data_IF_331822433785
#
_entry.id   IF_331822433785
#
_cell.length_a   1.000
_cell.length_b   1.000
_cell.length_c   1.000
_cell.angle_alpha   90.00
_cell.angle_beta   90.00
_cell.angle_gamma   90.00
#
_symmetry.space_group_name_H-M   'P 1'
#
loop_
_entity.id
_entity.type
_entity.pdbx_description
1 polymer ?
#
# COMPACT_ATOMS: atom_id res chain seq x y z
N UNK A 1 -1.51 -10.45 20.64
CA UNK A 1 -2.49 -11.66 19.78
C UNK A 1 -3.67 -11.94 19.45
N UNK A 2 -3.47 -12.37 17.99
CA UNK A 2 -5.01 -12.81 17.83
C UNK A 2 -4.88 -14.38 17.53
N UNK A 3 -5.99 -15.17 18.15
CA UNK A 3 -6.05 -16.97 17.71
C UNK A 3 -7.09 -16.88 17.08
N UNK A 4 -6.74 -17.80 15.80
CA UNK A 4 -7.12 -18.16 14.54
C UNK A 4 -7.30 -19.89 14.41
N UNK A 5 -8.70 -20.26 14.35
CA UNK A 5 -8.38 -22.11 14.02
C UNK A 5 -8.61 -21.99 12.67
N UNK A 6 -7.89 -22.60 11.68
CA UNK A 6 -7.79 -22.86 10.54
C UNK A 6 -7.36 -24.13 10.03
N UNK A 7 -8.53 -24.93 9.00
CA UNK A 7 -8.72 -26.47 8.90
C UNK A 7 -7.16 -26.35 8.00
N UNK A 8 -6.44 -27.70 7.88
CA UNK A 8 -5.24 -28.21 6.98
C UNK A 8 -6.04 -29.40 6.75
N UNK A 9 -5.55 -29.64 5.53
CA UNK A 9 -4.85 -31.07 5.09
C UNK A 9 -4.13 -31.74 5.79
N UNK A 10 -5.09 -33.15 6.23
CA UNK A 10 -3.72 -34.14 7.00
C UNK A 10 -2.37 -34.24 6.68
N UNK A 11 -2.00 -34.22 5.43
CA UNK A 11 -0.81 -34.25 4.99
C UNK A 11 0.01 -32.90 5.65
N UNK A 12 -0.84 -31.62 5.22
CA UNK A 12 -0.28 -30.44 5.41
C UNK A 12 0.45 -30.28 7.02
N UNK A 13 -0.77 -31.08 7.72
CA UNK A 13 -0.68 -31.25 9.01
C UNK A 13 0.90 -32.17 9.36
N UNK A 14 0.51 -32.89 8.88
CA UNK A 14 2.16 -34.23 8.77
C UNK A 14 3.49 -33.65 8.47
N UNK A 15 3.27 -32.77 7.53
CA UNK A 15 4.65 -31.85 7.36
C UNK A 15 4.97 -30.50 8.20
N UNK A 16 3.85 -30.20 8.52
CA UNK A 16 3.83 -28.82 9.80
C UNK A 16 4.28 -29.58 10.69
N UNK A 17 4.03 -30.47 11.37
CA UNK A 17 5.17 -31.45 12.84
C UNK A 17 6.02 -31.81 12.16
N UNK A 18 6.73 -32.25 11.11
CA UNK A 18 7.89 -32.50 11.14
C UNK A 18 9.09 -31.63 10.55
N UNK A 19 7.98 -30.41 10.03
CA UNK A 19 9.26 -29.34 9.94
C UNK A 19 9.25 -28.47 11.52
N UNK A 20 8.20 -28.62 12.48
CA UNK A 20 8.52 -28.34 13.66
C UNK A 20 9.55 -29.24 14.76
N UNK A 21 9.39 -29.91 14.45
CA UNK A 21 10.86 -31.20 15.12
C UNK A 21 11.88 -30.76 14.45
N UNK A 22 11.79 -30.38 12.92
CA UNK A 22 13.45 -30.32 12.41
C UNK A 22 14.06 -28.95 13.10
N UNK A 23 13.36 -27.74 12.84
CA UNK A 23 13.48 -26.59 13.52
C UNK A 23 13.90 -26.58 14.65
N UNK A 24 13.38 -27.31 15.80
CA UNK A 24 12.91 -26.84 17.19
C UNK A 24 12.41 -25.73 17.13
N UNK A 25 11.51 -25.18 16.16
CA UNK A 25 10.51 -24.20 16.45
C UNK A 25 9.25 -24.25 16.59
N UNK A 26 8.32 -23.48 17.18
CA UNK A 26 6.64 -23.48 17.59
C UNK A 26 5.96 -23.66 16.10
N UNK A 27 5.18 -24.32 16.27
CA UNK A 27 4.12 -24.53 14.87
C UNK A 27 3.69 -23.24 14.50
N UNK A 28 3.40 -22.25 15.46
CA UNK A 28 3.01 -20.55 15.61
C UNK A 28 3.98 -19.81 15.13
N UNK A 29 5.06 -20.05 15.10
CA UNK A 29 6.23 -19.29 14.09
C UNK A 29 6.50 -19.41 12.97
N UNK A 30 6.52 -20.65 12.74
CA UNK A 30 6.88 -21.48 11.13
C UNK A 30 4.96 -20.77 10.42
N UNK A 31 3.64 -21.09 11.20
CA UNK A 31 2.73 -20.67 10.26
C UNK A 31 2.67 -19.04 10.09
N UNK A 32 3.30 -18.15 11.63
CA UNK A 32 3.23 -16.80 11.25
C UNK A 32 4.28 -16.43 9.86
N UNK A 33 5.80 -17.24 9.97
CA UNK A 33 6.63 -16.58 8.90
C UNK A 33 6.14 -16.97 7.52
N UNK A 34 5.29 -18.14 7.52
CA UNK A 34 4.42 -18.16 5.99
C UNK A 34 3.65 -17.35 5.67
N UNK A 35 2.86 -17.48 6.59
CA UNK A 35 1.55 -15.92 6.52
C UNK A 35 2.44 -14.90 6.37
N UNK A 36 3.44 -14.49 7.09
CA UNK A 36 4.15 -13.33 6.09
C UNK A 36 4.73 -12.79 5.01
N UNK A 37 5.26 -14.16 4.72
CA UNK A 37 6.12 -14.01 3.67
C UNK A 37 5.01 -14.36 2.14
N UNK A 38 3.83 -15.52 2.35
CA UNK A 38 3.04 -15.67 1.24
C UNK A 38 1.80 -13.86 1.19
N UNK A 39 2.14 -13.23 2.64
CA UNK A 39 1.34 -11.89 2.27
C UNK A 39 2.56 -10.78 1.64
N UNK A 40 3.70 -10.86 2.40
CA UNK A 40 4.65 -9.83 1.89
C UNK A 40 4.78 -10.28 0.19
N UNK A 41 4.95 -11.18 -0.20
CA UNK A 41 5.04 -11.75 -1.62
C UNK A 41 3.43 -11.01 -2.61
N UNK A 42 2.52 -11.40 -1.81
CA UNK A 42 1.43 -11.33 -2.22
C UNK A 42 1.05 -9.30 -2.49
N UNK A 43 1.42 -8.87 -1.58
CA UNK A 43 1.96 -7.21 -1.48
C UNK A 43 2.74 -6.64 -2.87
N UNK A 44 3.51 -7.34 -3.39
CA UNK A 44 3.80 -7.32 -4.72
C UNK A 44 3.02 -5.99 -5.61
N UNK A 45 2.21 -6.20 -5.94
CA UNK A 45 0.86 -5.26 -6.13
C UNK A 45 0.70 -4.27 -5.68
N UNK A 46 1.98 -3.34 -5.87
CA UNK A 46 1.52 -1.85 -5.97
C UNK A 46 1.34 -1.10 -5.22
N UNK A 47 1.08 -0.87 -4.04
CA UNK A 47 0.82 0.05 -2.97
C UNK A 47 1.76 1.02 -2.43
N UNK A 48 2.34 1.66 -3.95
CA UNK A 48 2.43 3.09 -3.85
C UNK A 48 1.53 3.78 -3.13
N UNK A 49 2.37 4.54 -1.84
CA UNK A 49 1.68 4.54 -0.80
C UNK A 49 1.04 6.11 -1.93
N UNK A 50 -0.11 6.70 -1.61
CA UNK A 50 -0.91 7.64 -2.61
C UNK A 50 0.09 8.99 -2.66
N UNK A 51 0.73 8.81 -1.37
CA UNK A 51 1.49 10.11 -1.23
C UNK A 51 2.77 10.04 -1.47
N UNK A 52 3.47 8.69 -1.35
CA UNK A 52 4.93 8.99 -2.44
C UNK A 52 5.38 9.40 -3.55
N UNK A 53 5.60 10.66 -3.45
CA UNK A 53 6.10 11.45 -5.16
C UNK A 53 5.15 12.43 -5.04
N UNK A 54 4.06 13.04 -4.08
CA UNK A 54 3.11 13.61 -4.07
C UNK A 54 3.67 15.38 -4.20
N UNK A 55 3.75 16.20 -5.19
CA UNK A 55 4.60 17.40 -4.94
C UNK A 55 6.58 17.23 -5.84
N UNK A 56 6.78 16.02 -5.94
CA UNK A 56 7.57 15.77 -7.33
C UNK A 56 7.45 16.44 -8.62
N UNK A 57 7.53 17.67 -8.67
CA UNK A 57 7.69 18.40 -9.32
C UNK A 57 8.95 18.14 -10.82
N UNK A 58 9.73 17.48 -10.48
CA UNK A 58 11.02 18.16 -10.59
C UNK A 58 11.88 18.72 -10.95
N UNK A 59 11.34 20.08 -10.01
CA UNK A 59 11.86 21.39 -9.88
C UNK A 59 12.40 21.99 -8.49
N UNK A 60 13.38 21.76 -7.85
CA UNK A 60 13.73 22.40 -6.90
C UNK A 60 13.53 23.73 -6.43
N UNK A 61 12.91 24.94 -7.39
CA UNK A 61 12.50 25.81 -6.98
C UNK A 61 11.18 26.29 -6.82
N UNK A 62 10.32 25.27 -7.02
CA UNK A 62 8.44 25.50 -7.00
C UNK A 62 8.15 26.42 -5.82
N UNK A 63 8.96 25.59 -4.57
CA UNK A 63 8.63 26.34 -3.21
C UNK A 63 8.86 27.83 -2.87
N UNK A 64 9.75 28.52 -3.68
CA UNK A 64 10.53 29.82 -3.67
C UNK A 64 10.11 30.59 -4.31
N UNK A 65 9.19 30.02 -5.66
CA UNK A 65 8.55 30.79 -6.43
C UNK A 65 7.15 30.27 -6.64
N UNK A 66 6.70 29.95 -5.76
CA UNK A 66 5.40 29.53 -5.44
C UNK A 66 3.83 30.57 -5.48
N UNK A 67 4.26 32.09 -5.43
CA UNK A 67 3.63 33.08 -5.71
C UNK A 67 3.72 33.59 -6.75
N UNK A 68 4.51 33.74 -7.97
CA UNK A 68 4.93 33.74 -9.07
C UNK A 68 4.32 32.84 -10.09
N UNK A 69 4.22 31.30 -9.96
CA UNK A 69 3.82 30.45 -10.45
C UNK A 69 2.08 30.52 -10.30
N UNK A 70 1.70 30.78 -9.47
CA UNK A 70 0.32 31.01 -9.05
C UNK A 70 0.03 32.20 -9.63
N UNK A 71 0.32 33.31 -9.70
CA UNK A 71 -0.32 34.51 -10.48
C UNK A 71 -0.06 34.05 -12.20
N UNK A 72 0.97 33.34 -12.50
CA UNK A 72 1.06 33.13 -13.80
C UNK A 72 -0.20 32.15 -14.34
N UNK A 73 -0.27 30.80 -13.52
CA UNK A 73 -1.34 30.01 -13.86
C UNK A 73 -2.66 29.98 -13.56
N UNK A 74 -3.07 31.14 -12.08
CA UNK A 74 -4.11 30.96 -11.94
C UNK A 74 -4.97 32.61 -12.53
N UNK A 75 -3.61 33.33 -12.55
CA UNK A 75 -4.22 34.96 -12.61
C UNK A 75 -5.15 35.13 -14.37
N UNK A 76 -4.62 34.05 -14.96
CA UNK A 76 -5.80 34.08 -16.43
C UNK A 76 -7.24 33.65 -16.58
N UNK A 77 -8.12 34.55 -15.85
CA UNK A 77 -9.72 34.70 -16.57
C UNK A 77 -10.78 33.84 -15.70
N UNK A 78 -11.19 34.17 -14.64
CA UNK A 78 -12.72 33.91 -14.06
C UNK A 78 -13.54 33.48 -15.53
N UNK A 79 -13.78 32.44 -15.62
CA UNK A 79 -14.88 32.07 -16.70
C UNK A 79 -15.79 32.68 -15.91
N UNK A 80 -17.05 33.09 -16.49
CA UNK A 80 -18.68 33.10 -15.36
C UNK A 80 -19.30 32.35 -15.36
N UNK A 81 -19.37 31.57 -14.38
CA UNK A 81 -20.62 30.44 -14.47
C UNK A 81 -21.28 29.77 -15.89
N UNK A 82 -21.15 28.61 -15.67
CA UNK A 82 -22.50 28.19 -17.01
C UNK A 82 -23.53 28.24 -16.26
N UNK A 83 -24.55 28.49 -17.11
CA UNK A 83 -26.01 28.49 -16.68
C UNK A 83 -26.19 27.45 -16.50
N UNK A 84 -26.98 26.64 -15.58
CA UNK A 84 -27.61 25.26 -14.71
C UNK A 84 -28.84 25.75 -16.34
N UNK A 85 -29.47 25.00 -17.35
CA UNK A 85 -30.52 24.35 -17.40
C UNK A 85 -30.61 23.60 -16.87
N UNK A 86 -31.87 23.65 -16.08
CA UNK A 86 -32.90 22.72 -15.86
C UNK A 86 -33.79 22.21 -17.26
N UNK A 87 -34.01 20.67 -16.89
CA UNK A 87 -34.72 19.95 -17.69
C UNK A 87 -36.31 20.74 -17.27
#
# INVERSE_FOLDING_TARGET
>A
MRRTTILLQDDLADQLDYERRRQNRSTAAIVREALMGYLAGGKSSNKRLPFVGLGASGKTDTARNAEEILIRELGGKRKPGGKRRNR
#
